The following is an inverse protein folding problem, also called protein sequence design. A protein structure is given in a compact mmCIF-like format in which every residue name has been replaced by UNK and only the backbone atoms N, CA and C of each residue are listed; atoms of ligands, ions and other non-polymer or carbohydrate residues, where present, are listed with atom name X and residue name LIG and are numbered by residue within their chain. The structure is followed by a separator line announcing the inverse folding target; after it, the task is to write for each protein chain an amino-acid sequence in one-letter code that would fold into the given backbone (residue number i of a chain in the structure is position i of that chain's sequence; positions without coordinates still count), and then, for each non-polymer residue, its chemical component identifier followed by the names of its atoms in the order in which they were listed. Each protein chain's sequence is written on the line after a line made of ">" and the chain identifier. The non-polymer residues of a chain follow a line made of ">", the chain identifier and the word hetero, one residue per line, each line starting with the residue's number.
data_IF_168183965336
#
_entry.id   IF_168183965336
#
_cell.length_a   1.000
_cell.length_b   1.000
_cell.length_c   1.000
_cell.angle_alpha   90.00
_cell.angle_beta   90.00
_cell.angle_gamma   90.00
#
_symmetry.space_group_name_H-M   'P 1'
#
loop_
_entity.id
_entity.type
_entity.pdbx_description
1 polymer ?
#
# COMPACT_ATOMS: atom_id res chain seq x y z
N UNK A 1 11.36 10.94 -4.84
CA UNK A 1 11.52 11.30 -6.32
C UNK A 1 10.74 13.20 -5.97
N UNK A 2 11.15 14.24 -5.82
CA UNK A 2 10.27 15.04 -6.26
C UNK A 2 9.79 15.61 -7.66
N UNK A 3 7.93 16.17 -7.18
CA UNK A 3 7.36 16.16 -8.80
C UNK A 3 8.12 17.04 -9.74
N UNK A 4 7.84 17.03 -11.17
CA UNK A 4 8.55 17.21 -12.23
C UNK A 4 7.11 17.85 -13.30
N UNK A 5 7.22 18.39 -13.63
CA UNK A 5 6.70 19.54 -15.26
C UNK A 5 5.95 18.25 -15.92
N UNK A 6 4.89 18.41 -16.31
CA UNK A 6 3.78 17.30 -16.81
C UNK A 6 3.40 15.97 -15.24
N UNK A 7 4.09 15.94 -14.15
CA UNK A 7 3.32 15.16 -13.25
C UNK A 7 2.14 15.72 -12.95
N UNK A 8 0.91 14.69 -12.73
CA UNK A 8 -0.13 15.06 -11.63
C UNK A 8 -0.20 15.68 -10.48
N UNK A 9 -0.86 16.34 -10.25
CA UNK A 9 -1.01 17.41 -8.87
C UNK A 9 -1.32 16.53 -8.52
N UNK A 10 -1.01 16.07 -7.08
CA UNK A 10 -1.28 15.59 -5.87
C UNK A 10 -1.22 16.43 -4.73
N UNK A 11 -2.54 16.46 -3.97
CA UNK A 11 -3.36 17.00 -2.88
C UNK A 11 -3.65 15.83 -1.45
N UNK A 12 -3.20 16.15 -0.35
CA UNK A 12 -3.46 15.35 0.45
C UNK A 12 -5.17 15.06 0.80
N UNK A 13 -5.32 13.68 1.21
CA UNK A 13 -7.01 14.33 1.04
C UNK A 13 -7.70 14.98 2.74
N UNK A 14 -8.70 15.68 2.32
CA UNK A 14 -9.10 16.58 3.18
C UNK A 14 -9.55 15.61 4.72
N UNK A 15 -9.82 14.63 4.45
CA UNK A 15 -10.39 13.25 5.38
C UNK A 15 -10.12 11.99 4.90
N UNK A 16 -9.89 10.96 5.88
CA UNK A 16 -9.58 9.30 5.41
C UNK A 16 -8.15 9.66 5.89
N UNK A 17 -7.48 8.85 4.78
CA UNK A 17 -5.87 8.48 4.86
C UNK A 17 -5.10 8.72 3.64
N UNK A 18 -4.05 9.69 3.94
CA UNK A 18 -3.32 9.56 3.17
C UNK A 18 -2.43 8.61 2.69
N UNK A 19 -1.94 8.97 1.47
CA UNK A 19 -1.43 7.47 0.86
C UNK A 19 -0.01 7.69 0.44
N UNK A 20 0.91 7.41 0.43
CA UNK A 20 2.05 7.91 -0.43
C UNK A 20 3.51 6.68 -0.67
N UNK A 21 4.20 6.47 -1.25
CA UNK A 21 4.97 5.62 -1.46
C UNK A 21 6.19 5.62 -0.27
N UNK A 22 6.28 4.85 0.19
CA UNK A 22 7.87 4.54 1.20
C UNK A 22 9.27 3.70 0.68
N UNK A 23 8.63 3.46 -0.88
CA UNK A 23 10.17 2.77 -1.43
C UNK A 23 9.82 2.95 -3.21
N UNK A 24 11.17 2.81 -3.68
CA UNK A 24 11.50 3.16 -5.09
C UNK A 24 10.13 1.59 -6.19
N UNK A 25 10.76 0.72 -5.17
CA UNK A 25 10.17 -0.59 -5.37
C UNK A 25 8.69 -0.54 -5.41
N UNK A 26 8.22 0.18 -4.72
CA UNK A 26 6.78 -0.01 -4.77
C UNK A 26 6.28 0.88 -5.60
N UNK A 27 6.34 2.08 -6.13
CA UNK A 27 6.34 3.15 -7.27
C UNK A 27 6.63 1.99 -8.58
N UNK A 28 7.35 1.17 -8.61
CA UNK A 28 7.44 0.66 -10.28
C UNK A 28 6.55 -0.22 -9.71
N UNK A 29 6.32 -1.34 -8.79
CA UNK A 29 5.28 -2.50 -9.08
C UNK A 29 3.73 -1.67 -8.58
N UNK A 30 3.40 -0.44 -8.36
CA UNK A 30 2.05 -0.05 -8.51
C UNK A 30 1.71 0.34 -9.85
N UNK A 31 2.61 1.20 -10.65
CA UNK A 31 3.03 1.46 -11.68
C UNK A 31 2.66 0.21 -12.47
N UNK A 32 3.18 -0.95 -12.42
CA UNK A 32 2.97 -2.32 -13.13
C UNK A 32 1.57 -2.82 -13.11
N UNK A 33 1.05 -2.99 -11.94
CA UNK A 33 -0.42 -2.99 -11.75
C UNK A 33 -1.07 -1.97 -12.09
N UNK A 34 -1.30 -1.04 -12.39
CA UNK A 34 -2.32 0.13 -12.65
C UNK A 34 -1.90 -0.22 -14.36
N UNK A 35 -0.97 -0.36 -15.19
CA UNK A 35 -0.90 -1.23 -16.14
C UNK A 35 -1.82 -2.58 -16.60
N UNK A 36 -1.88 -3.65 -15.48
CA UNK A 36 -2.33 -4.92 -15.55
C UNK A 36 -3.65 -4.77 -15.59
N UNK A 37 -3.71 -4.42 -14.31
CA UNK A 37 -5.12 -4.22 -13.34
C UNK A 37 -5.51 -3.24 -12.53
N UNK A 38 -5.30 -1.86 -13.67
CA UNK A 38 -5.86 -0.55 -12.91
C UNK A 38 -7.88 -0.13 -12.29
N UNK A 39 -8.61 -1.39 -12.91
CA UNK A 39 -9.28 -1.27 -11.76
C UNK A 39 -9.59 -2.16 -10.12
N UNK A 40 -8.84 -3.03 -10.32
CA UNK A 40 -8.22 -3.53 -8.93
C UNK A 40 -7.52 -2.56 -7.77
N UNK A 41 -6.83 -2.35 -8.74
CA UNK A 41 -5.62 -0.93 -8.20
C UNK A 41 -6.60 0.49 -7.55
N UNK A 42 -7.30 0.45 -8.29
CA UNK A 42 -8.37 1.98 -7.82
C UNK A 42 -9.03 1.50 -6.68
N UNK A 43 -9.82 0.15 -6.76
CA UNK A 43 -10.47 -0.69 -5.10
C UNK A 43 -9.28 -0.65 -4.20
N UNK A 44 -8.47 -1.27 -4.71
CA UNK A 44 -6.90 -0.92 -3.43
C UNK A 44 -7.04 0.51 -3.35
N UNK A 45 -6.92 1.27 -3.78
CA UNK A 45 -6.38 2.59 -3.24
C UNK A 45 -7.45 3.45 -2.20
N UNK A 46 -8.91 3.07 -3.27
CA UNK A 46 -10.04 3.43 -2.20
C UNK A 46 -9.88 2.44 -1.11
N UNK A 47 -9.66 1.05 -0.21
CA UNK A 47 -9.92 1.00 0.79
C UNK A 47 -8.95 1.06 1.34
N UNK A 48 -8.07 1.33 1.04
CA UNK A 48 -6.38 2.18 2.14
C UNK A 48 -6.86 3.46 2.12
N UNK A 49 -7.66 4.70 1.40
CA UNK A 49 -7.90 5.75 1.85
C UNK A 49 -9.20 5.92 2.59
N UNK A 50 -9.75 4.85 2.81
CA UNK A 50 -11.43 4.33 3.28
C UNK A 50 -10.57 4.18 4.68
N UNK A 51 -10.11 2.51 5.10
CA UNK A 51 -9.88 2.19 6.44
C UNK A 51 -8.68 0.91 6.09
N UNK A 52 -7.90 1.50 6.11
CA UNK A 52 -6.70 0.53 5.93
C UNK A 52 -6.07 -0.32 7.14
N UNK A 53 -6.93 -0.46 7.98
CA UNK A 53 -7.17 -1.28 9.34
C UNK A 53 -7.92 -2.18 8.98
N UNK A 54 -9.00 -1.93 7.84
CA UNK A 54 -10.13 -2.65 7.87
C UNK A 54 -9.93 -4.32 8.31
N UNK A 55 -10.90 -4.88 8.80
CA UNK A 55 -10.82 -6.09 9.14
C UNK A 55 -12.25 -6.96 8.76
N UNK A 56 -12.74 -6.28 7.83
CA UNK A 56 -14.04 -6.73 6.98
C UNK A 56 -13.88 -7.67 6.02
N UNK A 57 -12.79 -7.41 5.29
CA UNK A 57 -12.60 -8.61 4.26
C UNK A 57 -11.20 -9.51 4.86
N UNK A 58 -10.77 -10.44 5.43
CA UNK A 58 -9.58 -10.86 5.68
C UNK A 58 -9.07 -11.51 5.09
N UNK A 59 -9.88 -11.88 3.91
CA UNK A 59 -9.04 -12.57 2.52
C UNK A 59 -8.38 -11.28 1.77
N UNK A 60 -8.52 -10.94 1.65
CA UNK A 60 -8.22 -9.57 1.09
C UNK A 60 -7.38 -8.79 1.68
N UNK A 61 -7.74 -8.07 2.85
CA UNK A 61 -6.80 -7.23 3.81
C UNK A 61 -6.34 -7.44 5.36
N UNK A 62 -5.19 -8.10 5.29
CA UNK A 62 -5.19 -8.43 6.57
C UNK A 62 -3.61 -7.69 7.25
N UNK A 63 -2.84 -7.96 8.67
CA UNK A 63 -2.10 -7.46 9.11
C UNK A 63 -0.69 -8.63 8.63
N UNK A 64 0.19 -8.43 8.56
CA UNK A 64 1.13 -9.45 8.46
C UNK A 64 1.42 -10.30 9.79
N UNK A 65 2.21 -11.31 9.71
CA UNK A 65 2.72 -11.69 10.96
C UNK A 65 4.28 -12.39 11.34
N UNK A 66 4.73 -12.73 12.11
CA UNK A 66 5.53 -12.88 12.39
C UNK A 66 6.80 -11.91 12.21
N UNK A 67 7.88 -12.27 11.90
CA UNK A 67 9.02 -11.55 11.16
C UNK A 67 8.56 -10.35 10.10
N UNK A 68 7.74 -10.70 9.56
CA UNK A 68 6.98 -9.39 8.76
C UNK A 68 5.30 -8.87 9.49
N UNK A 69 5.82 -8.90 10.57
CA UNK A 69 4.25 -8.12 11.22
C UNK A 69 4.71 -6.88 11.71
N UNK A 70 5.80 -6.26 11.22
CA UNK A 70 6.49 -4.69 11.53
C UNK A 70 7.03 -4.18 10.34
N UNK A 71 7.70 -3.09 9.94
CA UNK A 71 8.80 -2.69 9.92
C UNK A 71 8.95 -1.43 10.10
N UNK A 72 10.66 -0.99 10.20
CA UNK A 72 11.03 0.28 10.32
C UNK A 72 10.44 1.01 9.38
N UNK A 73 10.27 2.45 9.81
CA UNK A 73 10.02 3.53 8.87
C UNK A 73 10.16 5.12 9.65
N UNK A 74 11.25 6.04 9.20
CA UNK A 74 11.47 6.89 9.99
C UNK A 74 11.99 6.55 11.52
N UNK A 75 12.61 6.00 12.27
CA UNK A 75 12.41 5.42 13.18
C UNK A 75 11.55 5.04 14.18
N UNK A 76 10.64 4.71 13.36
CA UNK A 76 9.48 4.27 14.27
C UNK A 76 9.55 2.30 13.41
N UNK A 77 9.34 1.73 14.50
CA UNK A 77 7.91 0.12 13.84
C UNK A 77 6.75 0.02 13.57
N UNK A 78 6.20 -0.13 12.45
CA UNK A 78 4.89 0.37 12.06
C UNK A 78 4.35 -1.19 11.66
N UNK A 79 2.92 -1.33 12.07
CA UNK A 79 2.34 -2.74 11.37
C UNK A 79 2.23 -2.63 9.79
N UNK A 80 2.87 -3.64 9.68
CA UNK A 80 2.64 -4.15 8.60
C UNK A 80 1.22 -5.10 7.85
N UNK A 81 1.13 -4.59 6.80
CA UNK A 81 -0.64 -5.11 5.95
C UNK A 81 -0.24 -5.46 4.73
N UNK A 82 -1.02 -6.85 4.19
CA UNK A 82 -0.96 -6.84 3.00
C UNK A 82 -2.67 -6.64 2.57
N UNK A 83 -2.87 -6.11 0.96
CA UNK A 83 -3.84 -6.10 0.45
C UNK A 83 -3.70 -7.14 -0.75
N UNK A 84 -5.02 -7.62 -0.93
CA UNK A 84 -4.63 -8.50 -2.10
C UNK A 84 -5.22 -7.60 -3.74
N UNK A 85 -4.54 -7.35 -4.25
CA UNK A 85 -5.23 -6.36 -5.45
C UNK A 85 -5.78 -7.35 -6.32
N UNK A 86 -5.23 -8.30 -6.93
CA UNK A 86 -5.66 -9.66 -8.05
C UNK A 86 -5.59 -11.12 -6.89
N UNK A 87 -6.04 -12.32 -7.51
CA UNK A 87 -5.71 -13.43 -6.88
C UNK A 87 -3.97 -13.81 -6.82
N UNK A 88 -3.10 -13.19 -7.84
CA UNK A 88 -1.71 -12.94 -7.57
C UNK A 88 -1.35 -11.64 -6.86
N UNK A 89 -1.38 -10.80 -7.40
CA UNK A 89 -1.50 -9.19 -7.00
C UNK A 89 -1.27 -8.95 -5.36
N UNK A 90 -0.12 -8.13 -4.87
CA UNK A 90 -0.27 -7.61 -3.48
C UNK A 90 -0.13 -6.42 -3.52
N UNK A 91 -0.12 -5.47 -2.72
CA UNK A 91 0.53 -4.49 -2.06
C UNK A 91 0.46 -4.73 -0.78
N UNK A 92 1.82 -4.24 0.24
CA UNK A 92 2.26 -4.26 1.44
C UNK A 92 2.17 -2.65 1.01
N UNK A 93 2.00 -2.49 2.97
CA UNK A 93 1.74 -0.79 3.34
C UNK A 93 2.03 -0.90 5.12
N UNK A 94 2.37 -0.15 5.60
CA UNK A 94 2.80 0.49 7.00
C UNK A 94 1.73 1.52 7.26
N UNK A 95 1.55 1.39 8.08
CA UNK A 95 0.11 2.43 8.98
C UNK A 95 0.71 3.43 10.13
N UNK A 96 0.89 4.39 9.80
CA UNK A 96 0.91 5.54 10.85
C UNK A 96 -0.58 6.26 10.93
N UNK A 97 -1.31 5.79 12.48
CA UNK A 97 -2.31 6.41 13.21
C UNK A 97 -2.10 7.24 13.08
N UNK A 98 -0.85 8.02 14.21
CA UNK A 98 -0.19 9.56 14.67
C UNK A 98 -0.60 10.23 13.11
N UNK A 99 -0.04 9.84 12.32
CA UNK A 99 0.20 10.60 10.77
C UNK A 99 -1.43 10.73 10.08
N UNK A 100 -2.24 9.26 10.14
CA UNK A 100 -3.35 9.19 9.24
C UNK A 100 -2.42 8.85 7.48
N UNK A 101 -1.52 8.58 8.04
CA UNK A 101 -0.75 7.76 6.91
C UNK A 101 -0.68 6.42 6.18
N UNK A 102 -0.97 5.96 5.16
CA UNK A 102 -0.53 4.84 4.60
C UNK A 102 0.94 4.76 3.53
N UNK A 103 1.96 4.10 4.03
CA UNK A 103 3.27 4.05 3.46
C UNK A 103 3.10 2.57 2.73
N UNK A 104 3.15 2.70 1.35
CA UNK A 104 3.52 1.64 0.21
C UNK A 104 4.68 1.27 0.38
N UNK A 105 5.35 -0.21 0.51
CA UNK A 105 6.62 -0.53 0.86
C UNK A 105 6.54 -1.48 -0.13
N UNK A 106 5.63 -1.98 -0.59
CA UNK A 106 6.03 -3.21 -1.62
C UNK A 106 4.47 -3.14 -2.71
N UNK A 107 4.69 -3.68 -4.19
CA UNK A 107 3.69 -3.51 -5.00
C UNK A 107 4.09 -4.56 -5.95
N UNK A 108 2.84 -5.44 -6.65
CA UNK A 108 3.66 -6.43 -7.54
C UNK A 108 2.25 -7.11 -8.20
N UNK A 109 2.10 -7.29 -9.45
CA UNK A 109 1.30 -8.08 -10.16
C UNK A 109 1.40 -9.77 -9.77
N UNK A 110 2.70 -9.62 -9.11
CA UNK A 110 2.93 -11.70 -9.23
C UNK A 110 2.67 -11.68 -7.43
N UNK A 111 2.63 -12.68 -7.03
CA UNK A 111 2.58 -13.49 -5.43
C UNK A 111 4.08 -13.20 -5.18
N UNK A 112 4.28 -12.47 -3.95
CA UNK A 112 5.55 -12.34 -3.19
C UNK A 112 6.06 -13.78 -2.86
N UNK A 113 7.38 -13.90 -3.33
CA UNK A 113 8.14 -15.28 -2.53
C UNK A 113 8.05 -15.66 -1.39
N UNK A 114 8.18 -15.01 -0.81
CA UNK A 114 8.86 -14.84 0.72
C UNK A 114 7.70 -15.27 1.89
N UNK A 115 6.51 -15.21 0.90
CA UNK A 115 5.21 -15.83 2.09
C UNK A 115 5.08 -17.57 2.11
N UNK A 116 5.57 -17.83 0.03
CA UNK A 116 5.73 -19.30 0.41
C UNK A 116 6.32 -20.16 0.99
#
# INVERSE_FOLDING_TARGET
>A
MSPKKGDRVSVPPLSGWNVVFGTTEAVAGWEELCRVALPNVHRCLDALRTDPLSRSNWSRQHQLRGRHATKAWKGSDLEQWEYEVTSGGRVRYLVSAETSTVILVYASPRHPKDTE
#
